data_IF_312674664320
#
_entry.id   IF_312674664320
#
_cell.length_a   1.000
_cell.length_b   1.000
_cell.length_c   1.000
_cell.angle_alpha   90.00
_cell.angle_beta   90.00
_cell.angle_gamma   90.00
#
_symmetry.space_group_name_H-M   'P 1'
#
loop_
_entity.id
_entity.type
_entity.pdbx_description
1 polymer ?
#
# COMPACT_ATOMS: atom_id res chain seq x y z
N UNK A 1 -52.04 -29.11 -18.94
CA UNK A 1 -52.24 -27.64 -18.88
C UNK A 1 -50.71 -27.34 -18.26
N UNK A 2 -50.13 -26.32 -19.01
CA UNK A 2 -48.20 -25.81 -18.82
C UNK A 2 -48.54 -24.69 -18.03
N UNK A 3 -47.96 -24.57 -16.83
CA UNK A 3 -47.99 -23.26 -15.83
C UNK A 3 -46.85 -22.55 -16.06
N UNK A 4 -47.36 -21.19 -16.78
CA UNK A 4 -46.20 -19.88 -17.31
C UNK A 4 -45.80 -19.80 -15.62
N UNK A 5 -43.92 -19.51 -15.80
CA UNK A 5 -43.53 -18.83 -14.30
C UNK A 5 -43.47 -17.20 -15.26
N UNK A 6 -44.03 -16.56 -14.13
CA UNK A 6 -43.70 -15.25 -14.32
C UNK A 6 -42.57 -15.08 -13.54
N UNK A 7 -41.84 -14.01 -14.55
CA UNK A 7 -40.26 -13.29 -14.43
C UNK A 7 -40.18 -12.40 -13.62
N UNK A 8 -40.52 -12.58 -12.78
CA UNK A 8 -40.34 -11.05 -12.21
C UNK A 8 -38.62 -10.26 -12.19
N UNK A 9 -39.24 -8.60 -12.14
CA UNK A 9 -38.21 -7.99 -12.56
C UNK A 9 -37.95 -7.68 -11.53
N UNK A 10 -36.40 -7.65 -11.27
CA UNK A 10 -35.63 -6.90 -9.69
C UNK A 10 -36.32 -5.56 -9.95
N UNK A 11 -36.25 -4.84 -8.87
CA UNK A 11 -36.97 -3.45 -8.39
C UNK A 11 -35.52 -2.86 -8.52
N UNK A 12 -34.94 -1.68 -9.76
CA UNK A 12 -34.27 -0.92 -9.27
C UNK A 12 -33.98 -0.11 -8.11
N UNK A 13 -32.70 -0.20 -7.90
CA UNK A 13 -32.29 0.78 -6.64
C UNK A 13 -32.46 1.81 -6.92
N UNK A 14 -33.03 2.67 -5.58
CA UNK A 14 -32.61 4.31 -5.79
C UNK A 14 -31.77 4.89 -6.07
N UNK A 15 -31.26 5.78 -6.90
CA UNK A 15 -30.24 6.63 -7.67
C UNK A 15 -30.03 7.64 -5.98
N UNK A 16 -28.25 7.35 -5.40
CA UNK A 16 -28.30 8.06 -4.20
C UNK A 16 -27.45 9.01 -5.10
N UNK A 17 -27.83 10.68 -4.27
CA UNK A 17 -27.22 11.38 -5.16
C UNK A 17 -25.57 11.43 -4.71
N UNK A 18 -24.99 12.22 -5.93
CA UNK A 18 -23.63 12.51 -6.29
C UNK A 18 -22.99 13.56 -5.80
N UNK A 19 -24.07 14.37 -4.53
CA UNK A 19 -23.82 16.05 -4.77
C UNK A 19 -22.71 15.95 -3.51
N UNK A 20 -21.58 15.36 -2.54
CA UNK A 20 -20.83 15.32 -2.35
C UNK A 20 -19.17 15.63 -2.00
N UNK A 21 -18.63 16.11 -3.21
CA UNK A 21 -17.06 16.02 -3.53
C UNK A 21 -17.41 17.23 -4.07
N UNK A 22 -17.36 18.11 -3.84
CA UNK A 22 -17.05 19.58 -4.08
C UNK A 22 -16.64 20.28 -3.16
N UNK A 23 -15.28 21.04 -2.63
CA UNK A 23 -14.67 22.02 -2.16
C UNK A 23 -13.78 21.44 -0.43
N UNK A 24 -12.38 21.92 -1.21
CA UNK A 24 -11.19 21.92 -0.13
C UNK A 24 -10.20 22.01 -0.74
N UNK A 25 -9.16 22.68 -0.96
CA UNK A 25 -9.18 24.37 -0.89
C UNK A 25 -8.06 24.52 -2.19
N UNK A 26 -8.29 26.06 -2.89
CA UNK A 26 -7.21 26.82 -3.26
C UNK A 26 -5.95 26.60 -2.67
N UNK A 27 -4.47 26.76 -3.27
CA UNK A 27 -3.98 27.25 -3.61
C UNK A 27 -3.69 28.65 -2.34
N UNK A 28 -2.38 28.68 -1.59
CA UNK A 28 -1.19 29.89 -1.30
C UNK A 28 -0.47 29.56 -1.00
N UNK A 29 0.76 30.23 -1.92
CA UNK A 29 2.10 30.44 -2.23
C UNK A 29 2.75 31.34 -1.53
N UNK A 30 3.78 30.90 -0.52
CA UNK A 30 4.75 31.75 0.04
C UNK A 30 5.70 30.92 0.62
N UNK A 31 7.51 31.30 0.15
CA UNK A 31 8.01 30.53 0.97
C UNK A 31 8.65 30.91 2.13
N UNK A 32 8.90 30.11 3.01
CA UNK A 32 10.10 30.08 3.56
C UNK A 32 10.91 28.82 3.98
N UNK A 33 12.43 28.98 4.50
CA UNK A 33 13.19 28.05 4.81
C UNK A 33 13.43 27.09 6.02
N UNK A 34 13.82 26.08 6.00
CA UNK A 34 14.64 26.12 7.28
C UNK A 34 14.07 24.80 8.58
N UNK A 35 14.65 23.26 8.17
CA UNK A 35 15.28 22.04 9.10
C UNK A 35 13.92 21.88 9.41
N UNK A 36 14.03 20.13 9.00
CA UNK A 36 14.00 18.91 9.94
C UNK A 36 13.34 17.50 9.45
N UNK A 37 13.71 17.38 8.29
CA UNK A 37 12.96 16.02 8.38
C UNK A 37 14.52 14.59 8.73
N UNK A 38 14.27 14.40 10.22
CA UNK A 38 14.74 12.56 10.43
C UNK A 38 13.14 12.21 10.30
N UNK A 39 13.52 10.48 10.04
CA UNK A 39 12.39 9.79 10.13
C UNK A 39 12.00 9.68 8.16
N UNK A 40 12.04 8.66 7.63
CA UNK A 40 12.28 6.86 7.91
C UNK A 40 12.26 6.26 6.75
N UNK A 41 13.55 5.75 6.61
CA UNK A 41 14.44 4.92 5.50
C UNK A 41 13.27 3.93 6.17
N UNK A 42 11.89 3.52 5.02
CA UNK A 42 11.83 2.21 4.56
C UNK A 42 12.22 0.83 3.90
N UNK A 43 13.44 0.51 4.15
CA UNK A 43 14.04 -0.53 2.92
C UNK A 43 12.95 -1.62 2.90
N UNK A 44 12.49 -1.44 1.04
CA UNK A 44 11.98 -2.46 0.72
C UNK A 44 12.68 -3.55 0.94
N UNK A 45 12.53 -4.85 1.22
CA UNK A 45 13.43 -5.92 0.73
C UNK A 45 13.15 -6.16 -0.91
N UNK A 46 14.41 -6.62 -1.15
CA UNK A 46 14.12 -7.31 -2.87
C UNK A 46 13.30 -8.82 -2.70
N UNK A 47 12.79 -9.00 -3.64
CA UNK A 47 11.80 -10.34 -3.90
C UNK A 47 13.29 -11.66 -3.91
N UNK A 48 12.62 -12.29 -3.53
CA UNK A 48 13.81 -13.74 -3.20
C UNK A 48 13.07 -14.22 -5.01
N UNK A 49 13.99 -14.31 -5.74
CA UNK A 49 14.14 -15.41 -7.15
C UNK A 49 13.46 -16.67 -6.53
N UNK A 50 12.52 -17.16 -7.18
CA UNK A 50 12.05 -18.74 -7.21
C UNK A 50 12.95 -19.30 -7.80
N UNK A 51 13.31 -20.19 -7.19
CA UNK A 51 14.02 -21.41 -7.63
C UNK A 51 13.00 -22.26 -8.81
N UNK A 52 13.13 -22.23 -9.69
CA UNK A 52 12.39 -23.03 -10.96
C UNK A 52 13.29 -23.90 -11.36
N UNK A 53 13.51 -25.28 -11.06
CA UNK A 53 14.44 -26.49 -11.22
C UNK A 53 13.58 -27.05 -12.79
N UNK A 54 14.15 -26.32 -13.59
CA UNK A 54 13.72 -26.84 -14.70
C UNK A 54 14.96 -27.73 -15.46
N UNK A 55 15.53 -29.16 -15.29
CA UNK A 55 16.18 -29.67 -15.41
C UNK A 55 16.24 -29.99 -16.84
N UNK A 56 17.43 -29.79 -17.75
CA UNK A 56 17.52 -29.83 -19.36
C UNK A 56 18.73 -30.32 -19.11
N UNK A 57 19.79 -31.52 -19.33
CA UNK A 57 21.06 -31.91 -19.49
C UNK A 57 21.11 -31.66 -20.78
N UNK A 58 22.31 -31.24 -21.28
CA UNK A 58 23.34 -30.59 -22.16
C UNK A 58 24.73 -31.29 -22.27
N UNK A 59 25.14 -32.00 -22.65
CA UNK A 59 26.23 -32.67 -22.29
C UNK A 59 27.50 -31.34 -22.71
N UNK A 60 28.30 -31.05 -21.79
CA UNK A 60 29.82 -30.39 -22.21
C UNK A 60 30.60 -30.77 -22.72
N UNK A 61 30.72 -30.98 -24.55
CA UNK A 61 32.34 -31.43 -24.62
C UNK A 61 33.06 -31.03 -24.19
N UNK A 62 34.23 -31.26 -23.75
CA UNK A 62 35.73 -30.65 -22.91
C UNK A 62 36.39 -30.17 -24.27
N UNK A 63 36.87 -28.65 -24.14
CA UNK A 63 37.78 -27.74 -24.81
C UNK A 63 38.94 -28.60 -24.76
N UNK A 64 39.39 -29.48 -25.77
CA UNK A 64 40.99 -29.63 -25.33
C UNK A 64 41.49 -28.37 -25.96
N UNK A 65 42.41 -27.86 -24.55
CA UNK A 65 43.61 -26.70 -24.95
C UNK A 65 44.56 -27.44 -25.57
N UNK A 66 44.60 -27.52 -26.53
CA UNK A 66 45.89 -27.49 -27.72
C UNK A 66 46.91 -26.76 -27.42
N UNK A 67 47.46 -27.10 -26.25
CA UNK A 67 49.03 -26.51 -26.35
C UNK A 67 50.16 -26.83 -27.37
N UNK A 68 50.19 -25.46 -28.55
CA UNK A 68 51.14 -25.29 -28.96
C UNK A 68 52.54 -25.01 -28.34
N UNK A 69 53.20 -25.47 -28.65
CA UNK A 69 55.12 -25.43 -28.27
C UNK A 69 55.11 -24.14 -28.67
N UNK A 70 55.95 -23.23 -27.12
CA UNK A 70 56.53 -21.84 -27.22
C UNK A 70 57.71 -22.07 -28.17
N UNK A 71 57.14 -21.36 -29.47
CA UNK A 71 58.63 -20.83 -30.44
C UNK A 71 59.14 -19.40 -29.51
N UNK A 72 60.44 -18.90 -29.33
CA UNK A 72 61.20 -18.44 -29.01
C UNK A 72 60.20 -16.60 -29.55
N UNK A 73 59.95 -16.25 -28.76
CA UNK A 73 59.51 -14.87 -29.19
C UNK A 73 60.47 -14.04 -28.57
N UNK A 74 61.69 -13.58 -29.29
CA UNK A 74 62.44 -12.36 -28.80
C UNK A 74 61.84 -10.89 -28.00
N UNK A 75 61.96 -11.15 -27.15
CA UNK A 75 61.69 -10.08 -25.92
C UNK A 75 61.47 -8.39 -26.53
N UNK A 76 60.35 -8.02 -27.38
CA UNK A 76 60.68 -6.80 -27.84
C UNK A 76 60.39 -6.05 -26.26
N UNK A 77 61.84 -4.98 -26.33
CA UNK A 77 61.69 -4.23 -24.96
C UNK A 77 60.53 -3.05 -25.55
N UNK A 78 59.63 -2.91 -24.67
CA UNK A 78 58.21 -2.56 -24.96
C UNK A 78 58.61 -1.42 -24.09
N UNK A 79 58.19 -0.06 -24.50
CA UNK A 79 58.53 1.84 -24.39
C UNK A 79 57.56 1.98 -23.03
N UNK A 80 58.37 2.06 -21.83
CA UNK A 80 57.56 2.21 -20.81
C UNK A 80 56.85 3.24 -20.66
N UNK A 81 57.21 4.57 -21.62
CA UNK A 81 56.05 4.95 -21.63
C UNK A 81 54.81 4.96 -22.65
N UNK A 82 54.71 4.07 -23.11
CA UNK A 82 53.56 3.44 -23.94
C UNK A 82 52.86 2.43 -23.07
N UNK A 83 53.36 2.25 -22.38
CA UNK A 83 52.57 1.21 -21.14
C UNK A 83 51.53 2.51 -20.09
N UNK A 84 52.20 3.37 -19.80
CA UNK A 84 51.60 4.62 -19.28
C UNK A 84 50.54 5.07 -19.31
N UNK A 85 50.66 5.35 -20.81
CA UNK A 85 49.69 5.99 -21.82
C UNK A 85 48.46 5.04 -21.88
N UNK A 86 48.93 3.75 -21.98
CA UNK A 86 47.52 2.47 -22.18
C UNK A 86 47.08 2.37 -21.20
N UNK A 87 47.77 2.16 -19.28
CA UNK A 87 47.17 2.30 -18.21
C UNK A 87 46.18 3.57 -18.23
N UNK A 88 46.70 4.88 -18.97
CA UNK A 88 45.67 5.74 -18.95
C UNK A 88 44.33 6.10 -19.73
N UNK A 89 44.33 5.28 -20.92
CA UNK A 89 43.33 5.20 -21.89
C UNK A 89 42.64 4.02 -20.93
N UNK A 90 42.91 2.52 -20.12
CA UNK A 90 42.12 1.84 -19.71
C UNK A 90 41.29 2.26 -18.21
N UNK A 91 42.26 2.89 -17.54
CA UNK A 91 41.41 4.26 -16.56
C UNK A 91 40.15 4.78 -16.88
N UNK A 92 40.43 5.41 -18.38
CA UNK A 92 39.57 6.04 -18.74
C UNK A 92 38.02 5.58 -19.33
N UNK A 93 38.68 3.81 -19.73
CA UNK A 93 37.72 3.29 -20.16
C UNK A 93 37.26 2.78 -19.73
N UNK A 94 37.70 2.40 -17.94
CA UNK A 94 36.87 1.65 -16.89
C UNK A 94 35.94 2.83 -16.29
N UNK A 95 36.48 3.85 -16.33
CA UNK A 95 35.16 5.45 -15.63
C UNK A 95 34.51 5.02 -16.60
N UNK A 96 34.36 4.77 -18.10
CA UNK A 96 33.09 5.09 -18.90
C UNK A 96 31.67 3.86 -19.35
N UNK A 97 32.70 2.38 -19.06
CA UNK A 97 32.67 1.30 -19.44
C UNK A 97 32.14 0.41 -18.25
N UNK A 98 32.43 0.81 -17.11
CA UNK A 98 32.51 -0.07 -16.07
C UNK A 98 33.70 -0.64 -15.44
N UNK A 99 33.85 -1.40 -14.53
CA UNK A 99 34.98 -2.10 -14.41
C UNK A 99 35.14 -3.42 -15.55
N UNK A 100 35.98 -3.82 -16.09
CA UNK A 100 36.59 -4.74 -17.39
C UNK A 100 35.99 -3.76 -18.68
N UNK A 101 35.76 -2.65 -18.81
CA UNK A 101 35.81 -2.21 -20.21
C UNK A 101 37.40 -2.48 -20.74
N UNK A 102 37.81 -3.15 -22.11
CA UNK A 102 39.13 -3.52 -22.53
C UNK A 102 39.05 -2.48 -23.93
N UNK A 103 39.90 -1.44 -23.72
CA UNK A 103 40.61 -0.55 -24.54
C UNK A 103 40.94 -1.53 -25.66
N UNK A 104 40.60 -1.45 -27.22
CA UNK A 104 41.07 -1.49 -28.45
C UNK A 104 41.81 -0.62 -29.55
N UNK A 105 43.20 -1.29 -28.97
CA UNK A 105 44.23 -0.40 -29.68
C UNK A 105 44.87 -1.44 -30.97
N UNK A 106 44.09 -2.31 -31.81
CA UNK A 106 44.46 -3.29 -33.08
C UNK A 106 43.51 -2.25 -33.66
N UNK A 107 44.37 -1.77 -34.84
CA UNK A 107 43.62 -1.06 -36.24
C UNK A 107 42.77 -2.36 -36.61
N UNK A 108 42.80 -3.57 -37.02
CA UNK A 108 41.89 -4.27 -37.40
C UNK A 108 40.69 -4.19 -36.65
N UNK A 109 40.70 -4.81 -35.35
CA UNK A 109 39.76 -4.44 -34.43
C UNK A 109 38.84 -3.16 -34.65
N UNK A 110 39.63 -2.40 -33.89
CA UNK A 110 38.93 -0.70 -34.37
C UNK A 110 38.44 -0.30 -35.47
N UNK A 111 38.95 -1.05 -36.52
CA UNK A 111 38.03 -0.59 -37.94
C UNK A 111 36.19 -1.19 -37.86
N UNK A 112 36.74 -2.68 -37.58
CA UNK A 112 34.97 -3.73 -37.44
C UNK A 112 34.43 -2.92 -36.41
N UNK A 113 34.69 -2.40 -35.44
CA UNK A 113 33.83 -1.58 -33.79
C UNK A 113 33.28 -0.59 -34.98
N UNK A 114 33.90 -0.07 -35.64
CA UNK A 114 33.92 1.49 -36.28
C UNK A 114 32.80 1.49 -36.91
N UNK A 115 33.19 0.52 -38.59
CA UNK A 115 32.41 -0.24 -39.04
C UNK A 115 30.83 -0.48 -38.70
N UNK A 116 30.39 -1.47 -37.68
CA UNK A 116 29.46 -1.60 -37.05
C UNK A 116 28.71 -0.39 -36.31
N UNK A 117 29.10 0.29 -35.97
CA UNK A 117 28.59 1.66 -35.13
C UNK A 117 28.42 2.21 -35.87
N UNK A 118 28.98 2.80 -37.33
CA UNK A 118 28.54 3.58 -38.70
C UNK A 118 27.14 2.66 -39.23
N UNK A 119 27.54 1.70 -39.11
CA UNK A 119 26.21 0.51 -39.69
C UNK A 119 25.12 0.52 -38.59
N UNK A 120 24.84 0.73 -37.39
CA UNK A 120 23.48 0.86 -36.66
C UNK A 120 23.13 2.01 -36.44
N UNK A 121 23.54 3.36 -36.53
CA UNK A 121 23.50 4.60 -36.20
C UNK A 121 22.44 5.13 -37.85
N UNK A 122 22.97 4.31 -38.88
CA UNK A 122 22.19 5.11 -40.15
C UNK A 122 22.42 6.32 -40.42
N UNK A 123 23.10 7.10 -39.77
CA UNK A 123 23.83 8.33 -40.89
C UNK A 123 25.20 8.83 -40.91
N UNK A 124 25.34 10.02 -41.33
CA UNK A 124 26.83 10.41 -41.48
C UNK A 124 26.93 11.17 -39.92
N UNK A 125 28.18 10.46 -40.24
CA UNK A 125 28.85 11.07 -38.62
C UNK A 125 30.55 11.59 -38.90
N UNK A 126 30.14 12.93 -37.90
CA UNK A 126 31.78 13.49 -37.82
C UNK A 126 32.13 12.85 -36.90
N UNK A 127 33.88 13.23 -37.00
CA UNK A 127 34.85 12.20 -35.90
C UNK A 127 34.72 12.58 -35.07
N UNK A 128 34.25 13.47 -34.36
CA UNK A 128 34.16 13.96 -32.82
C UNK A 128 32.51 13.64 -32.49
N UNK A 129 31.65 12.74 -33.03
CA UNK A 129 30.45 11.70 -32.43
C UNK A 129 30.57 10.67 -32.75
N UNK A 130 31.44 9.70 -33.68
CA UNK A 130 31.90 8.85 -33.44
C UNK A 130 32.72 8.43 -32.67
N UNK A 131 33.42 9.28 -32.07
CA UNK A 131 34.54 9.20 -30.74
C UNK A 131 33.30 9.29 -29.33
N UNK A 132 32.26 10.16 -29.31
CA UNK A 132 31.72 10.07 -28.26
C UNK A 132 30.81 8.81 -28.34
N UNK A 133 30.43 8.20 -29.20
CA UNK A 133 30.12 7.09 -29.50
C UNK A 133 31.08 5.83 -28.61
N UNK A 134 32.11 6.03 -29.37
CA UNK A 134 33.19 4.74 -29.19
C UNK A 134 34.27 4.95 -28.07
N UNK A 135 33.77 6.18 -27.15
CA UNK A 135 35.37 7.13 -26.42
C UNK A 135 35.52 6.10 -24.97
N UNK A 136 34.87 4.94 -24.44
CA UNK A 136 35.02 4.06 -23.77
C UNK A 136 35.65 2.54 -24.60
N UNK A 137 35.79 2.74 -25.83
CA UNK A 137 36.49 1.63 -26.34
C UNK A 137 37.01 1.92 -27.46
N UNK A 138 37.31 2.74 -28.16
CA UNK A 138 38.36 3.02 -29.22
C UNK A 138 39.30 4.28 -28.49
N UNK A 139 40.15 4.89 -28.70
CA UNK A 139 40.90 5.88 -28.08
C UNK A 139 41.18 6.72 -29.59
N UNK A 140 40.86 7.92 -29.28
CA UNK A 140 41.00 9.09 -30.22
C UNK A 140 42.04 9.10 -30.99
N UNK A 141 43.57 8.90 -30.86
CA UNK A 141 44.42 8.62 -31.83
C UNK A 141 44.01 7.40 -32.64
N UNK A 142 43.86 6.07 -32.07
CA UNK A 142 43.35 4.89 -32.73
C UNK A 142 42.62 5.98 -33.66
N UNK A 143 41.40 6.09 -33.07
CA UNK A 143 39.81 6.67 -34.19
C UNK A 143 40.01 7.33 -35.16
N UNK A 144 41.25 7.95 -35.44
CA UNK A 144 41.54 9.27 -36.18
C UNK A 144 42.62 8.36 -36.83
N UNK A 145 43.55 7.71 -36.45
CA UNK A 145 44.15 7.16 -37.91
C UNK A 145 43.68 5.49 -37.90
N UNK A 146 42.53 4.90 -37.65
CA UNK A 146 41.81 3.96 -38.33
C UNK A 146 40.63 4.74 -39.28
N UNK A 147 40.00 5.58 -39.01
CA UNK A 147 38.80 6.37 -39.84
C UNK A 147 39.97 7.28 -41.39
N UNK A 148 40.83 7.59 -40.77
CA UNK A 148 41.81 8.04 -42.11
C UNK A 148 42.54 6.70 -42.45
N UNK A 149 42.65 5.56 -42.41
CA UNK A 149 43.32 4.68 -43.25
C UNK A 149 42.05 3.55 -43.64
N UNK A 150 41.03 4.17 -43.72
CA UNK A 150 39.30 3.05 -43.54
C UNK A 150 39.07 3.92 -45.40
N UNK A 151 39.35 5.80 -45.20
CA UNK A 151 39.09 6.52 -45.84
C UNK A 151 39.55 7.11 -47.33
N UNK A 152 41.49 6.55 -47.01
CA UNK A 152 42.81 6.86 -48.01
C UNK A 152 42.14 5.14 -48.68
N UNK A 153 41.78 4.01 -48.14
CA UNK A 153 42.02 2.89 -48.98
C UNK A 153 40.76 2.88 -49.85
N UNK A 154 39.80 4.38 -49.97
CA UNK A 154 38.89 3.97 -51.03
C UNK A 154 39.13 5.05 -52.23
N UNK A 155 39.84 5.96 -52.07
CA UNK A 155 40.88 6.77 -53.19
C UNK A 155 40.90 6.62 -54.66
N UNK A 156 39.84 5.44 -54.99
CA UNK A 156 39.84 5.48 -56.32
C UNK A 156 38.58 6.69 -56.86
N UNK A 157 39.26 7.63 -56.78
CA UNK A 157 38.52 9.14 -57.22
C UNK A 157 37.50 8.81 -57.90
N UNK A 158 36.28 8.32 -58.17
CA UNK A 158 34.73 7.62 -58.88
C UNK A 158 34.36 9.16 -60.18
N UNK A 159 35.28 10.01 -60.22
CA UNK A 159 35.15 10.95 -61.02
C UNK A 159 36.37 10.89 -61.99
N UNK A 160 37.29 10.05 -61.53
CA UNK A 160 38.71 10.52 -62.33
C UNK A 160 39.03 9.21 -63.84
N UNK A 161 37.83 8.46 -64.24
CA UNK A 161 37.53 7.37 -65.05
C UNK A 161 37.16 7.57 -66.22
N UNK A 162 36.60 9.44 -67.04
CA UNK A 162 36.20 9.78 -68.02
C UNK A 162 37.30 10.28 -68.61
N UNK A 163 38.66 10.51 -68.67
CA UNK A 163 39.92 11.04 -69.36
C UNK A 163 40.63 10.48 -70.56
N UNK A 164 39.51 10.58 -71.26
CA UNK A 164 40.08 9.49 -72.59
C UNK A 164 41.75 9.64 -72.72
N UNK A 165 42.59 9.00 -72.38
CA UNK A 165 44.20 8.86 -72.81
C UNK A 165 44.35 7.20 -73.38
N UNK A 166 44.40 7.13 -75.02
CA UNK A 166 44.77 5.61 -75.43
C UNK A 166 46.78 5.67 -74.89
N UNK A 167 46.93 4.80 -74.18
CA UNK A 167 47.98 3.87 -74.35
C UNK A 167 48.61 3.34 -73.48
N UNK A 168 48.64 1.92 -73.48
CA UNK A 168 50.17 0.80 -72.99
C UNK A 168 49.38 0.30 -71.74
N UNK A 169 50.12 -1.07 -71.55
CA UNK A 169 49.95 -2.41 -71.87
C UNK A 169 49.33 -3.24 -70.66
N UNK A 170 48.99 -4.86 -70.81
CA UNK A 170 48.04 -5.60 -70.13
C UNK A 170 49.10 -6.12 -69.19
N UNK A 171 48.93 -5.58 -67.57
CA UNK A 171 49.42 -5.82 -67.02
C UNK A 171 48.42 -7.00 -66.18
N UNK A 172 48.75 -8.29 -66.47
CA UNK A 172 47.63 -9.22 -65.38
C UNK A 172 47.80 -9.34 -64.43
N UNK A 173 46.23 -8.90 -64.07
CA UNK A 173 45.62 -8.92 -62.56
C UNK A 173 45.59 -10.69 -62.47
N UNK A 174 46.48 -11.04 -61.59
CA UNK A 174 45.85 -12.00 -60.64
C UNK A 174 44.81 -11.99 -59.64
N UNK A 175 43.41 -12.85 -60.37
CA UNK A 175 42.39 -13.13 -59.61
C UNK A 175 42.28 -13.73 -58.10
N UNK A 176 43.41 -12.76 -57.30
CA UNK A 176 43.06 -12.80 -55.79
C UNK A 176 42.06 -13.13 -55.05
N UNK A 177 41.30 -14.14 -54.23
CA UNK A 177 40.00 -14.45 -53.67
C UNK A 177 39.90 -13.02 -52.78
N UNK A 178 39.06 -12.76 -53.64
CA UNK A 178 38.88 -11.25 -52.60
C UNK A 178 37.53 -11.35 -51.60
N UNK A 179 37.51 -12.77 -50.69
CA UNK A 179 36.69 -13.15 -49.67
C UNK A 179 37.41 -12.28 -48.07
N UNK A 180 38.21 -12.04 -48.34
CA UNK A 180 38.93 -12.06 -47.27
C UNK A 180 38.32 -10.26 -46.16
N UNK A 181 38.24 -9.13 -47.06
CA UNK A 181 38.35 -8.21 -46.19
C UNK A 181 36.68 -7.75 -46.64
N UNK A 182 35.80 -8.37 -46.24
CA UNK A 182 34.17 -7.62 -45.88
C UNK A 182 34.20 -6.69 -45.22
N UNK A 183 35.36 -5.96 -44.61
CA UNK A 183 34.85 -4.84 -43.75
C UNK A 183 35.82 -3.46 -43.71
N UNK A 184 36.84 -3.90 -44.98
CA UNK A 184 37.51 -2.41 -45.09
C UNK A 184 37.41 -1.92 -46.75
N UNK A 185 36.93 -2.16 -47.78
CA UNK A 185 37.55 -1.83 -48.76
C UNK A 185 36.47 -0.75 -49.84
N UNK A 186 35.33 -0.84 -49.31
CA UNK A 186 34.13 -0.54 -50.12
C UNK A 186 32.50 -0.15 -49.31
N UNK A 187 32.78 0.04 -48.03
CA UNK A 187 31.29 0.57 -47.51
C UNK A 187 31.83 1.44 -46.80
N UNK A 188 33.05 2.67 -46.44
CA UNK A 188 32.70 3.56 -45.68
C UNK A 188 33.34 4.84 -46.66
N UNK A 189 32.17 5.86 -46.52
CA UNK A 189 32.64 7.13 -47.62
C UNK A 189 32.91 8.39 -46.86
N UNK A 190 34.21 8.90 -47.04
CA UNK A 190 34.27 9.97 -46.39
C UNK A 190 34.43 11.28 -47.25
N UNK A 191 33.25 11.73 -46.91
CA UNK A 191 32.92 13.88 -47.70
C UNK A 191 33.88 14.47 -46.50
N UNK A 192 34.46 15.25 -47.46
CA UNK A 192 35.35 16.42 -46.99
C UNK A 192 34.41 17.67 -46.50
N UNK A 193 35.13 18.04 -45.21
CA UNK A 193 34.30 18.97 -45.10
C UNK A 193 34.92 20.34 -44.97
N UNK A 194 34.99 21.74 -44.78
CA UNK A 194 35.55 22.84 -44.90
C UNK A 194 36.91 22.64 -43.42
N UNK A 195 36.52 21.78 -42.69
CA UNK A 195 37.47 21.49 -41.64
C UNK A 195 37.66 20.10 -40.96
N UNK A 196 38.43 19.12 -40.47
CA UNK A 196 38.56 17.60 -40.43
C UNK A 196 37.33 17.62 -39.65
N UNK A 197 36.59 18.38 -38.63
CA UNK A 197 35.88 18.41 -37.78
C UNK A 197 34.42 18.24 -38.22
N UNK A 198 34.19 19.21 -39.38
CA UNK A 198 33.29 19.17 -40.71
C UNK A 198 32.55 18.01 -41.09
N UNK A 199 34.20 17.34 -41.23
CA UNK A 199 33.83 15.82 -42.22
C UNK A 199 33.14 14.87 -41.82
N UNK A 200 32.49 14.36 -42.87
CA UNK A 200 31.64 13.33 -42.41
C UNK A 200 31.65 11.94 -43.39
N UNK A 201 32.01 10.91 -42.18
CA UNK A 201 31.85 9.51 -42.36
C UNK A 201 30.44 8.91 -42.89
N UNK A 202 30.01 7.88 -43.89
CA UNK A 202 29.07 7.37 -43.83
C UNK A 202 29.04 5.88 -44.32
N UNK A 203 28.26 4.96 -43.49
CA UNK A 203 27.98 3.43 -44.48
C UNK A 203 27.55 4.09 -46.19
N UNK A 204 28.11 3.08 -47.15
CA UNK A 204 27.57 3.02 -48.09
C UNK A 204 26.56 1.89 -48.60
N UNK A 205 25.43 2.22 -47.91
CA UNK A 205 24.08 1.36 -48.31
C UNK A 205 23.57 1.04 -49.21
N UNK A 206 24.28 1.62 -50.51
CA UNK A 206 24.12 1.39 -52.09
C UNK A 206 24.49 -0.11 -52.29
N UNK A 207 25.85 -0.32 -51.76
CA UNK A 207 26.77 -1.79 -51.91
C UNK A 207 26.24 -2.80 -51.31
N UNK A 208 25.61 -2.68 -50.26
CA UNK A 208 24.49 -3.45 -49.54
C UNK A 208 23.39 -4.27 -50.05
N UNK A 209 23.46 -5.48 -50.58
CA UNK A 209 22.29 -6.31 -51.23
C UNK A 209 21.14 -6.07 -50.95
N UNK A 210 20.28 -4.97 -51.35
CA UNK A 210 18.85 -4.92 -51.21
C UNK A 210 18.23 -6.05 -51.00
N UNK A 211 17.41 -5.84 -50.14
CA UNK A 211 16.25 -7.38 -49.66
C UNK A 211 15.56 -7.27 -51.33
N UNK A 212 15.21 -8.48 -51.36
CA UNK A 212 14.27 -8.66 -52.81
C UNK A 212 12.34 -8.42 -52.00
N UNK A 213 11.88 -7.71 -52.91
CA UNK A 213 10.68 -7.39 -52.44
C UNK A 213 10.02 -8.53 -51.70
N UNK A 214 10.01 -10.13 -52.05
CA UNK A 214 9.09 -10.53 -51.38
C UNK A 214 9.73 -10.61 -50.17
N UNK A 215 11.00 -10.59 -50.01
CA UNK A 215 11.52 -10.94 -48.84
C UNK A 215 11.40 -9.22 -48.25
N UNK A 216 11.09 -8.12 -48.12
CA UNK A 216 11.09 -6.87 -47.67
C UNK A 216 8.98 -7.20 -47.01
N UNK A 217 8.61 -7.30 -48.03
CA UNK A 217 7.14 -7.82 -47.85
C UNK A 217 6.98 -9.06 -46.71
N UNK A 218 7.45 -9.94 -46.32
CA UNK A 218 7.31 -10.88 -45.40
C UNK A 218 8.06 -10.41 -43.87
N UNK A 219 9.20 -9.01 -43.72
CA UNK A 219 9.37 -8.61 -42.79
C UNK A 219 8.48 -7.75 -42.77
N UNK A 220 7.68 -6.84 -43.42
CA UNK A 220 6.49 -5.95 -42.80
C UNK A 220 5.36 -6.48 -42.38
N UNK A 221 5.44 -7.77 -43.05
CA UNK A 221 4.34 -8.66 -42.45
C UNK A 221 4.46 -9.01 -40.68
N UNK A 222 5.74 -9.30 -40.44
CA UNK A 222 6.32 -9.93 -39.58
C UNK A 222 6.42 -8.65 -38.72
N UNK A 223 6.60 -7.42 -38.96
CA UNK A 223 6.99 -6.62 -37.86
C UNK A 223 5.81 -6.11 -37.44
N UNK A 224 4.55 -6.06 -38.61
CA UNK A 224 3.61 -5.70 -38.45
C UNK A 224 2.44 -6.77 -36.59
N UNK A 225 2.84 -7.92 -37.00
CA UNK A 225 2.64 -9.20 -36.25
C UNK A 225 3.26 -9.04 -34.96
N UNK A 226 4.47 -8.37 -34.92
CA UNK A 226 5.29 -8.32 -33.59
C UNK A 226 4.79 -7.06 -32.56
N UNK A 227 4.11 -6.20 -33.82
CA UNK A 227 3.54 -4.50 -33.08
C UNK A 227 2.24 -4.86 -32.33
N UNK A 228 1.84 -5.91 -33.20
CA UNK A 228 0.50 -6.26 -32.71
C UNK A 228 0.36 -7.16 -31.63
N UNK A 229 1.54 -8.15 -31.04
CA UNK A 229 1.89 -8.38 -30.11
C UNK A 229 2.26 -7.33 -29.00
N UNK A 230 3.20 -6.25 -29.28
CA UNK A 230 3.49 -5.84 -28.08
C UNK A 230 2.30 -5.00 -27.81
N UNK A 231 1.28 -4.36 -28.32
CA UNK A 231 0.01 -3.99 -28.17
C UNK A 231 -0.52 -4.70 -27.05
N UNK A 232 -0.86 -5.74 -27.95
CA UNK A 232 -1.70 -6.99 -27.13
C UNK A 232 -1.12 -6.98 -25.32
N UNK A 233 0.23 -7.02 -25.14
CA UNK A 233 0.99 -7.39 -23.94
C UNK A 233 1.01 -5.56 -23.22
N UNK A 234 0.49 -4.80 -23.99
CA UNK A 234 0.80 -3.14 -23.45
C UNK A 234 -0.58 -3.34 -22.42
N UNK A 235 -1.70 -4.00 -23.32
CA UNK A 235 -2.48 -3.04 -22.68
C UNK A 235 -3.09 -5.02 -21.68
N UNK A 236 -2.38 -6.08 -21.83
CA UNK A 236 -1.96 -6.68 -20.49
C UNK A 236 -1.20 -6.39 -19.49
N UNK A 237 -0.57 -5.59 -19.37
CA UNK A 237 0.56 -4.98 -18.58
C UNK A 237 -0.18 -3.71 -17.85
N UNK A 238 -1.41 -3.07 -18.71
CA UNK A 238 -1.70 -2.04 -18.12
C UNK A 238 -3.46 -2.57 -17.31
N UNK A 239 -3.91 -3.41 -17.64
CA UNK A 239 -4.96 -4.14 -17.32
C UNK A 239 -4.29 -5.24 -15.88
N UNK A 240 -3.38 -5.34 -15.68
CA UNK A 240 -2.73 -6.09 -14.55
C UNK A 240 -2.29 -4.85 -13.21
N UNK A 241 -2.12 -3.89 -14.25
CA UNK A 241 -1.40 -2.55 -13.30
C UNK A 241 -3.02 -1.87 -12.74
N UNK A 242 -3.94 -2.18 -12.85
CA UNK A 242 -5.21 -2.18 -12.70
C UNK A 242 -5.80 -2.48 -12.14
N UNK A 243 -5.71 -4.11 -11.24
CA UNK A 243 -5.91 -4.97 -10.65
C UNK A 243 -5.04 -4.59 -9.90
N UNK A 244 -3.52 -4.51 -9.76
CA UNK A 244 -2.59 -4.28 -8.59
C UNK A 244 -2.85 -3.12 -7.46
N UNK A 245 -3.33 -1.91 -8.76
CA UNK A 245 -3.82 -1.04 -7.87
C UNK A 245 -5.07 -1.03 -7.40
N UNK A 246 -6.18 -2.11 -7.68
CA UNK A 246 -7.19 -1.85 -6.80
C UNK A 246 -7.11 -2.96 -5.56
N UNK A 247 -6.39 -4.16 -5.69
CA UNK A 247 -5.75 -5.20 -4.64
C UNK A 247 -4.93 -4.35 -3.21
N UNK A 248 -4.41 -3.10 -4.19
CA UNK A 248 -3.42 -2.03 -2.65
C UNK A 248 -4.38 -1.31 -2.13
N UNK A 249 -5.48 -1.26 -2.98
CA UNK A 249 -6.70 -0.38 -2.01
C UNK A 249 -7.20 -1.42 -1.17
N UNK A 250 -7.40 -2.40 -1.28
CA UNK A 250 -7.99 -3.56 -0.19
C UNK A 250 -7.16 -3.37 0.87
N UNK A 251 -8.19 -3.07 2.04
CA UNK A 251 -7.13 -3.33 3.57
C UNK A 251 -6.23 -4.68 3.61
N UNK A 252 -5.56 -4.72 4.25
CA UNK A 252 -4.33 -5.87 4.80
C UNK A 252 -5.16 -6.77 5.43
N UNK A 253 -5.10 -7.72 5.68
CA UNK A 253 -4.98 -9.01 6.76
C UNK A 253 -4.89 -8.53 7.95
N UNK A 254 -3.81 -7.83 8.30
CA UNK A 254 -3.64 -6.97 9.43
C UNK A 254 -4.06 -6.29 9.80
N UNK A 255 -4.40 -5.08 9.11
CA UNK A 255 -5.38 -4.40 9.13
C UNK A 255 -6.90 -4.53 9.67
N UNK A 256 -7.28 -5.88 8.86
CA UNK A 256 -9.19 -6.31 8.75
C UNK A 256 -8.79 -7.03 10.40
N UNK A 257 -7.67 -7.31 10.71
CA UNK A 257 -7.59 -7.87 12.12
C UNK A 257 -7.91 -6.94 13.20
N UNK A 258 -7.06 -5.79 13.16
CA UNK A 258 -7.26 -4.58 13.95
C UNK A 258 -8.76 -4.14 14.15
N UNK A 259 -9.53 -3.68 13.13
CA UNK A 259 -10.35 -3.68 12.60
C UNK A 259 -11.64 -3.92 13.77
N UNK A 260 -11.61 -5.87 13.48
CA UNK A 260 -12.68 -6.57 14.06
C UNK A 260 -12.39 -6.16 15.54
N UNK A 261 -10.98 -6.41 15.97
CA UNK A 261 -10.81 -6.15 17.59
C UNK A 261 -11.22 -4.81 17.93
N UNK A 262 -11.28 -3.98 16.95
CA UNK A 262 -11.68 -2.61 17.68
C UNK A 262 -13.39 -2.58 17.82
N UNK A 263 -13.89 -2.96 16.65
CA UNK A 263 -15.68 -3.41 16.94
C UNK A 263 -15.45 -4.56 17.84
N UNK A 264 -15.07 -5.17 18.19
CA UNK A 264 -15.19 -6.24 19.14
C UNK A 264 -15.01 -5.60 21.02
N UNK A 265 -14.01 -4.91 20.62
CA UNK A 265 -14.47 -3.69 22.15
C UNK A 265 -14.98 -2.81 21.97
N UNK A 266 -15.70 -2.41 20.85
CA UNK A 266 -16.48 -1.55 21.10
C UNK A 266 -18.04 -2.31 21.51
N UNK A 267 -17.93 -3.34 21.11
CA UNK A 267 -19.44 -4.27 21.39
C UNK A 267 -19.26 -4.39 22.44
N UNK A 268 -18.63 -4.84 23.08
CA UNK A 268 -17.99 -4.96 24.51
C UNK A 268 -18.66 -3.58 25.49
N UNK A 269 -17.91 -2.39 25.22
CA UNK A 269 -18.16 -1.88 25.89
C UNK A 269 -19.62 -1.35 25.55
N UNK A 270 -20.37 -1.38 24.56
CA UNK A 270 -21.75 -1.08 24.73
C UNK A 270 -22.47 -2.03 25.66
N UNK A 271 -22.22 -2.81 25.46
CA UNK A 271 -23.04 -4.04 26.07
C UNK A 271 -22.46 -3.90 27.31
N UNK A 272 -21.51 -3.47 28.25
CA UNK A 272 -21.41 -3.07 29.61
C UNK A 272 -22.39 -1.70 30.09
N UNK A 273 -22.08 -0.55 28.92
CA UNK A 273 -23.62 0.67 29.25
C UNK A 273 -24.44 -0.05 29.20
N UNK A 274 -25.42 -1.08 28.42
CA UNK A 274 -26.81 -1.23 28.59
C UNK A 274 -26.40 -2.36 30.07
N UNK A 275 -25.62 -3.14 29.97
CA UNK A 275 -25.92 -3.83 31.37
C UNK A 275 -25.72 -2.83 32.66
N UNK A 276 -25.21 -1.56 32.43
CA UNK A 276 -25.51 -0.57 33.89
C UNK A 276 -26.81 0.49 33.70
N UNK A 277 -27.23 0.78 32.57
CA UNK A 277 -28.28 1.13 32.48
C UNK A 277 -29.39 0.54 32.42
N UNK A 278 -29.47 -0.68 32.32
CA UNK A 278 -30.20 -1.70 33.11
C UNK A 278 -30.49 -1.49 34.27
N UNK A 279 -29.34 -1.55 35.22
CA UNK A 279 -29.05 -1.41 36.55
C UNK A 279 -29.79 -0.24 36.94
N UNK A 280 -29.73 0.86 36.06
CA UNK A 280 -30.32 2.37 36.56
C UNK A 280 -31.80 2.35 36.46
N UNK A 281 -32.20 1.90 35.03
CA UNK A 281 -33.89 1.97 34.97
C UNK A 281 -34.28 1.33 36.34
N UNK A 282 -34.21 0.37 36.92
CA UNK A 282 -35.09 -0.22 37.43
C UNK A 282 -35.04 0.61 39.12
N UNK A 283 -34.11 1.73 39.30
CA UNK A 283 -34.72 2.33 39.84
C UNK A 283 -34.99 3.95 39.77
N UNK A 284 -34.98 4.44 38.48
CA UNK A 284 -36.11 5.50 38.19
C UNK A 284 -37.61 5.21 38.45
N UNK A 285 -38.45 4.64 38.20
CA UNK A 285 -39.99 4.27 38.95
C UNK A 285 -39.98 4.45 40.60
N UNK A 286 -39.16 3.39 40.89
CA UNK A 286 -39.49 3.30 42.50
C UNK A 286 -38.69 4.80 43.06
N UNK A 287 -37.77 5.47 42.62
CA UNK A 287 -37.40 6.63 42.77
C UNK A 287 -38.75 7.71 43.01
N UNK A 288 -39.35 7.72 41.99
CA UNK A 288 -39.94 8.75 41.74
C UNK A 288 -41.10 8.61 43.09
N UNK A 289 -41.56 7.10 42.73
CA UNK A 289 -43.09 7.15 43.64
C UNK A 289 -42.55 7.53 44.89
N UNK A 290 -41.04 6.81 45.61
CA UNK A 290 -40.65 7.26 46.93
C UNK A 290 -40.50 8.97 47.05
N UNK A 291 -40.49 9.65 45.77
CA UNK A 291 -40.16 10.67 46.17
C UNK A 291 -41.94 11.52 46.41
N UNK A 292 -42.28 11.06 45.19
CA UNK A 292 -44.10 11.51 45.49
C UNK A 292 -44.46 11.05 47.31
N UNK A 293 -44.35 10.10 47.43
CA UNK A 293 -44.39 9.34 49.01
C UNK A 293 -44.08 10.50 50.39
N UNK A 294 -43.30 10.94 49.48
CA UNK A 294 -42.36 11.74 50.75
C UNK A 294 -43.18 13.01 50.56
N UNK A 295 -42.96 13.66 49.65
CA UNK A 295 -43.90 15.06 49.16
C UNK A 295 -45.31 14.70 49.44
N UNK A 296 -45.91 13.87 49.17
CA UNK A 296 -47.57 13.40 50.41
C UNK A 296 -47.03 13.53 51.42
N UNK A 297 -46.63 13.05 52.90
CA UNK A 297 -46.02 12.71 54.32
C UNK A 297 -45.46 14.74 54.76
N UNK A 298 -44.51 15.03 53.85
CA UNK A 298 -44.45 16.40 54.11
C UNK A 298 -45.37 17.50 53.59
N UNK A 299 -46.40 17.48 52.65
CA UNK A 299 -47.74 18.01 52.58
C UNK A 299 -48.68 18.03 53.77
N UNK A 300 -48.74 16.65 54.56
CA UNK A 300 -49.36 16.66 55.24
C UNK A 300 -48.95 16.99 56.54
N UNK A 301 -47.71 16.59 56.86
CA UNK A 301 -47.45 17.17 58.56
C UNK A 301 -47.01 18.92 58.03
N UNK A 302 -46.98 19.37 56.83
CA UNK A 302 -47.37 21.12 57.10
C UNK A 302 -48.67 21.02 57.87
N UNK A 303 -49.57 20.77 56.81
CA UNK A 303 -50.94 21.16 56.87
C UNK A 303 -51.33 20.66 58.59
N UNK A 304 -50.82 19.59 59.49
CA UNK A 304 -51.05 19.80 60.71
C UNK A 304 -50.24 20.50 61.31
N UNK A 305 -48.95 20.91 60.96
CA UNK A 305 -48.35 21.84 62.08
C UNK A 305 -49.04 23.70 61.74
N UNK A 306 -49.60 23.77 60.46
CA UNK A 306 -50.08 24.91 60.21
C UNK A 306 -51.70 24.88 61.24
N UNK A 307 -52.32 23.77 61.27
CA UNK A 307 -53.75 23.72 61.95
C UNK A 307 -53.57 23.66 63.67
N UNK A 308 -52.31 23.64 64.06
CA UNK A 308 -51.86 23.58 65.72
C UNK A 308 -51.51 24.51 65.78
N UNK A 309 -50.34 25.28 65.05
CA UNK A 309 -50.21 26.55 65.33
C UNK A 309 -51.17 27.38 65.32
N UNK A 310 -52.35 27.30 64.35
CA UNK A 310 -53.85 27.75 64.49
C UNK A 310 -54.38 27.99 65.41
N UNK A 311 -54.73 26.77 66.04
CA UNK A 311 -54.94 26.43 67.31
C UNK A 311 -54.35 26.94 68.64
N UNK A 312 -52.80 27.28 68.84
CA UNK A 312 -52.22 27.30 69.83
C UNK A 312 -52.56 29.08 69.62
N UNK A 313 -52.19 29.64 68.61
CA UNK A 313 -52.79 31.18 68.52
C UNK A 313 -53.93 31.62 68.85
N UNK A 314 -54.82 31.05 68.66
CA UNK A 314 -56.53 30.63 69.29
C UNK A 314 -56.40 30.68 70.93
N UNK A 315 -55.54 30.25 71.43
CA UNK A 315 -55.59 29.77 73.22
C UNK A 315 -54.86 30.62 73.29
N UNK A 316 -54.22 31.40 72.82
CA UNK A 316 -53.21 32.15 73.66
C UNK A 316 -54.21 33.80 73.72
N UNK A 317 -54.68 33.80 72.88
CA UNK A 317 -55.89 35.14 72.77
C UNK A 317 -56.83 35.21 73.42
N UNK A 318 -57.38 33.90 73.81
CA UNK A 318 -58.70 33.46 74.71
C UNK A 318 -57.87 32.95 75.97
N UNK A 319 -57.32 32.83 76.31
CA UNK A 319 -56.73 33.02 77.83
C UNK A 319 -55.62 34.09 78.08
N UNK A 320 -55.79 34.94 77.50
CA UNK A 320 -55.26 36.59 77.95
C UNK A 320 -53.25 35.94 78.65
N UNK A 321 -53.07 35.56 77.32
CA UNK A 321 -51.58 34.83 77.56
C UNK A 321 -51.06 33.74 78.53
N UNK A 322 -52.02 33.44 79.16
CA UNK A 322 -51.56 32.48 80.21
C UNK A 322 -51.43 31.14 79.38
N UNK A 323 -51.99 30.77 78.48
CA UNK A 323 -51.55 29.31 77.60
C UNK A 323 -50.14 30.43 76.14
N UNK A 324 -48.98 30.52 76.54
CA UNK A 324 -48.45 31.20 75.63
C UNK A 324 -47.52 29.98 74.39
N UNK A 325 -48.33 30.17 73.41
CA UNK A 325 -46.97 29.52 72.15
C UNK A 325 -45.64 28.72 72.12
N UNK A 326 -45.04 29.97 72.65
CA UNK A 326 -43.60 29.79 72.74
C UNK A 326 -43.35 28.71 74.34
N UNK A 327 -43.73 28.74 75.13
CA UNK A 327 -43.43 27.67 76.36
C UNK A 327 -44.18 26.37 76.17
N UNK A 328 -45.39 26.21 75.11
CA UNK A 328 -46.10 25.31 75.06
C UNK A 328 -45.03 24.23 73.84
N UNK A 329 -44.37 25.02 73.19
CA UNK A 329 -43.63 24.57 71.75
C UNK A 329 -42.12 24.61 72.21
N UNK A 330 -41.82 25.08 73.34
CA UNK A 330 -40.13 24.51 74.42
C UNK A 330 -40.60 23.27 75.02
N UNK A 331 -41.54 22.93 75.48
CA UNK A 331 -42.43 21.93 76.73
C UNK A 331 -42.39 22.52 78.19
N UNK A 332 -41.81 23.55 78.35
CA UNK A 332 -41.82 24.42 79.70
C UNK A 332 -43.90 24.85 79.73
N UNK A 333 -44.68 24.64 78.75
CA UNK A 333 -46.05 25.45 78.55
C UNK A 333 -46.81 24.58 80.02
N UNK A 334 -47.88 24.92 80.27
CA UNK A 334 -49.28 24.15 80.57
C UNK A 334 -49.53 23.07 79.83
N UNK A 335 -49.55 23.26 78.74
CA UNK A 335 -49.71 21.89 77.42
C UNK A 335 -48.19 21.36 76.95
N UNK A 336 -48.44 20.26 77.33
CA UNK A 336 -46.84 19.39 77.10
C UNK A 336 -47.01 18.98 75.78
N UNK A 337 -46.79 19.71 74.37
CA UNK A 337 -46.48 19.31 73.08
C UNK A 337 -45.23 18.73 73.15
N UNK A 338 -45.45 17.20 72.85
CA UNK A 338 -44.09 16.97 72.03
C UNK A 338 -43.79 16.89 70.89
N UNK A 339 -42.73 18.14 70.45
CA UNK A 339 -41.83 18.33 69.40
C UNK A 339 -41.60 17.32 68.44
N UNK A 340 -42.18 17.08 67.66
CA UNK A 340 -41.58 16.59 65.98
C UNK A 340 -40.02 16.27 65.82
N UNK A 341 -39.28 17.41 66.59
CA UNK A 341 -38.06 17.16 66.88
C UNK A 341 -37.20 16.10 67.62
N UNK A 342 -37.89 16.50 68.56
CA UNK A 342 -37.44 15.47 70.30
C UNK A 342 -37.46 13.90 69.50
N UNK A 343 -38.99 13.64 69.51
CA UNK A 343 -39.59 12.43 68.26
C UNK A 343 -38.32 12.21 67.72
N UNK A 344 -38.21 12.42 66.44
CA UNK A 344 -36.67 12.27 65.64
C UNK A 344 -35.75 12.65 65.70
N UNK A 345 -35.41 13.09 66.57
CA UNK A 345 -33.63 13.07 67.61
C UNK A 345 -33.80 11.22 68.69
N UNK A 346 -34.99 11.56 69.22
CA UNK A 346 -35.11 9.95 69.99
C UNK A 346 -34.81 8.60 68.64
N UNK A 347 -35.85 8.96 67.59
CA UNK A 347 -35.73 7.85 66.81
C UNK A 347 -34.26 7.78 66.03
N UNK A 348 -33.77 9.14 65.70
CA UNK A 348 -32.44 8.34 65.04
C UNK A 348 -31.12 8.38 66.17
N UNK A 349 -30.88 8.36 67.32
CA UNK A 349 -30.62 7.79 68.35
C UNK A 349 -30.96 6.44 68.56
N UNK A 350 -31.92 6.13 68.07
CA UNK A 350 -32.01 4.48 68.10
C UNK A 350 -31.64 3.98 66.79
N UNK A 351 -31.87 5.03 65.46
CA UNK A 351 -31.26 3.98 64.51
C UNK A 351 -29.89 3.76 64.29
N UNK A 352 -28.90 5.28 65.06
CA UNK A 352 -27.58 5.06 65.35
C UNK A 352 -27.26 3.73 65.98
N UNK A 353 -28.04 3.57 67.54
CA UNK A 353 -27.92 2.72 68.04
C UNK A 353 -27.93 1.19 67.78
N UNK A 354 -28.46 0.83 66.85
CA UNK A 354 -29.38 -0.46 65.93
C UNK A 354 -27.88 -0.64 64.96
N UNK A 355 -27.80 0.55 63.83
CA UNK A 355 -26.52 0.48 62.76
C UNK A 355 -25.28 -0.01 64.14
N UNK A 356 -24.63 0.54 64.64
CA UNK A 356 -24.03 0.34 66.09
C UNK A 356 -23.59 -1.33 65.93
N UNK A 357 -25.17 -1.73 66.89
CA UNK A 357 -25.10 -3.08 67.22
C UNK A 357 -24.64 -4.05 65.91
N UNK A 358 -25.37 -3.93 64.96
CA UNK A 358 -24.93 -4.68 63.81
C UNK A 358 -23.68 -4.89 63.09
N UNK A 359 -22.67 -3.50 63.68
CA UNK A 359 -21.07 -3.23 63.48
C UNK A 359 -20.64 -4.50 64.16
N UNK A 360 -20.76 -4.32 65.60
CA UNK A 360 -20.02 -4.79 66.80
C UNK A 360 -20.44 -6.03 67.80
N UNK A 361 -21.84 -6.66 66.60
CA UNK A 361 -22.33 -7.77 67.48
C UNK A 361 -22.44 -9.04 67.18
N UNK A 362 -21.37 -9.81 67.10
CA UNK A 362 -22.06 -11.37 67.12
C UNK A 362 -21.98 -12.07 66.06
N UNK A 363 -20.83 -12.80 65.53
CA UNK A 363 -20.63 -14.42 65.30
C UNK A 363 -21.27 -15.76 65.76
N UNK A 364 -22.48 -15.31 66.38
CA UNK A 364 -22.77 -16.51 67.25
C UNK A 364 -24.51 -16.34 67.30
N UNK A 365 -25.39 -16.87 66.47
CA UNK A 365 -26.11 -17.79 66.88
C UNK A 365 -26.64 -19.21 65.78
N UNK A 366 -25.93 -20.04 65.79
CA UNK A 366 -26.48 -21.02 65.30
C UNK A 366 -28.00 -21.65 65.76
N UNK A 367 -28.41 -21.87 64.50
CA UNK A 367 -29.66 -21.87 65.10
C UNK A 367 -31.51 -21.73 64.24
N UNK A 368 -30.98 -23.06 63.30
CA UNK A 368 -32.26 -23.77 62.60
C UNK A 368 -33.79 -23.48 62.58
N UNK A 369 -33.67 -22.75 61.68
CA UNK A 369 -34.97 -23.49 60.33
C UNK A 369 -35.05 -23.63 59.07
N UNK A 370 -34.54 -24.91 58.19
CA UNK A 370 -34.49 -25.16 56.89
C UNK A 370 -36.22 -25.02 56.90
N UNK A 371 -36.41 -24.01 56.27
CA UNK A 371 -38.22 -24.18 55.68
C UNK A 371 -37.41 -24.97 53.71
N UNK A 372 -38.38 -25.38 53.38
CA UNK A 372 -38.33 -26.23 51.97
C UNK A 372 -38.40 -25.04 51.24
N UNK A 373 -37.88 -24.85 50.37
CA UNK A 373 -37.55 -23.98 49.40
C UNK A 373 -39.02 -24.37 47.78
N UNK A 374 -39.82 -23.60 48.30
CA UNK A 374 -41.21 -23.39 47.90
C UNK A 374 -40.82 -23.04 45.82
N UNK A 375 -40.40 -24.50 45.02
CA UNK A 375 -39.98 -23.93 43.73
C UNK A 375 -41.13 -22.70 43.38
N UNK A 376 -40.39 -21.56 42.81
CA UNK A 376 -41.32 -20.67 42.09
C UNK A 376 -41.13 -21.02 40.79
N UNK A 377 -42.47 -21.88 40.02
CA UNK A 377 -42.54 -21.73 39.06
C UNK A 377 -42.55 -20.93 38.39
N UNK A 378 -41.19 -20.61 37.27
CA UNK A 378 -41.06 -19.40 36.27
C UNK A 378 -41.81 -19.78 34.95
N UNK A 379 -42.82 -19.31 35.28
CA UNK A 379 -44.13 -18.69 34.03
C UNK A 379 -43.27 -18.20 32.70
N UNK A 380 -42.65 -18.87 32.12
CA UNK A 380 -41.73 -18.22 31.20
C UNK A 380 -42.88 -17.80 30.36
N UNK A 381 -43.50 -16.47 30.44
CA UNK A 381 -44.43 -16.06 28.82
C UNK A 381 -42.92 -16.01 27.58
N UNK A 382 -42.90 -16.93 27.08
CA UNK A 382 -41.55 -16.94 26.04
C UNK A 382 -42.45 -16.38 24.67
N UNK A 383 -41.79 -15.14 25.09
CA UNK A 383 -41.56 -13.77 23.84
C UNK A 383 -41.58 -14.35 22.51
N UNK A 384 -42.47 -14.51 21.67
CA UNK A 384 -42.22 -14.97 20.12
C UNK A 384 -40.74 -15.18 19.61
N UNK A 385 -40.10 -13.97 19.88
CA UNK A 385 -38.58 -13.85 19.16
C UNK A 385 -37.64 -14.22 19.66
N UNK A 386 -37.64 -15.63 20.11
CA UNK A 386 -36.54 -16.31 20.82
C UNK A 386 -35.85 -17.52 19.09
N UNK A 387 -35.17 -17.29 18.73
CA UNK A 387 -34.72 -17.81 17.37
C UNK A 387 -32.86 -18.36 18.58
N UNK A 388 -33.49 -20.17 18.58
CA UNK A 388 -32.52 -20.87 19.61
C UNK A 388 -31.43 -21.30 18.51
N UNK A 389 -30.23 -21.58 18.52
CA UNK A 389 -29.17 -21.37 17.97
C UNK A 389 -28.69 -22.64 18.34
N UNK A 390 -28.53 -23.68 17.12
CA UNK A 390 -28.09 -25.33 17.56
C UNK A 390 -26.61 -25.30 16.84
N UNK A 391 -25.30 -25.74 17.79
CA UNK A 391 -24.13 -25.71 17.05
C UNK A 391 -24.30 -27.49 16.52
N UNK A 392 -24.03 -27.43 15.74
CA UNK A 392 -23.66 -28.98 14.70
C UNK A 392 -21.93 -29.24 15.13
N UNK A 393 -22.22 -30.52 14.93
CA UNK A 393 -20.77 -31.12 15.00
C UNK A 393 -19.80 -31.04 13.84
N UNK A 394 -19.19 -29.35 13.99
CA UNK A 394 -18.41 -29.17 12.93
C UNK A 394 -18.10 -27.61 13.42
N UNK A 395 -18.87 -27.20 14.18
CA UNK A 395 -18.37 -25.57 14.66
C UNK A 395 -19.18 -24.62 13.87
N UNK A 396 -20.46 -25.19 12.70
CA UNK A 396 -21.47 -24.17 12.06
C UNK A 396 -22.31 -24.40 12.81
N UNK A 397 -23.09 -22.66 13.16
CA UNK A 397 -24.05 -22.33 13.66
C UNK A 397 -25.15 -22.53 12.80
N UNK A 398 -26.61 -23.11 13.45
CA UNK A 398 -28.16 -22.87 12.47
C UNK A 398 -28.42 -22.26 13.74
N UNK A 399 -29.71 -21.58 12.91
CA UNK A 399 -30.43 -20.61 13.59
C UNK A 399 -31.70 -21.43 13.07
N UNK A 400 -32.46 -22.02 14.47
CA UNK A 400 -33.58 -23.03 14.46
C UNK A 400 -34.68 -21.84 15.17
N UNK A 401 -35.74 -21.77 13.98
CA UNK A 401 -37.20 -20.82 14.62
C UNK A 401 -38.01 -22.11 14.97
N UNK A 402 -39.11 -21.63 15.71
CA UNK A 402 -40.14 -22.71 16.31
C UNK A 402 -40.89 -22.65 15.59
N UNK A 403 -41.30 -23.31 14.41
CA UNK A 403 -42.74 -22.99 14.12
C UNK A 403 -44.45 -23.26 14.76
N UNK A 404 -44.66 -22.85 15.43
CA UNK A 404 -45.91 -23.36 16.18
C UNK A 404 -46.85 -24.43 15.42
N UNK A 405 -46.64 -24.93 13.98
CA UNK A 405 -47.60 -25.10 13.67
C UNK A 405 -47.88 -26.69 13.87
N UNK A 406 -46.72 -27.52 14.28
CA UNK A 406 -46.70 -28.84 13.95
C UNK A 406 -47.39 -29.56 15.31
N UNK A 407 -47.70 -29.29 16.17
CA UNK A 407 -48.56 -29.76 17.34
C UNK A 407 -49.75 -30.03 17.76
N UNK A 408 -50.81 -29.83 16.61
CA UNK A 408 -51.88 -29.85 16.54
C UNK A 408 -52.19 -31.57 15.47
N UNK A 409 -51.82 -32.75 16.04
CA UNK A 409 -52.29 -33.87 16.24
C UNK A 409 -52.55 -34.90 17.39
#
# INVERSE_FOLDING_TARGET
MKTKCSRQRNPSLPDLPTSFLKSVTSENDTTDEGLNSKLSNFVTPPPKPLRSTMTSSVPSLPLQDSVLPASAVASVKVNPQALAVHKKWQEQAEALGGKGAKIVVNKEKAKEIIYLALREEFRPMNITEIYKLLKATIPQPVLSSTLKNMADQNGSNPFEDDSDDETKPASKEEAGDEETDLYGRQTLVFKPGKTPQTSLYHFNYKKTKMLDSDERQTLIAALADANATVEGLKRETASIQQQVAKLKLEPTNVELISILEQATNDLTSLRDQVADSRKLQVHTGTRIDRQKKIQKMAAQWSKRKRMCLSFLSALEENTDGAVTIQKSLSGDGPLQLDSDEAIVKAELALAKQKSQKRKTGSNRFQGLTKKPKQETSLSSSLSSDLVAVRLMKGGTVERVYFDEESNAN
#
